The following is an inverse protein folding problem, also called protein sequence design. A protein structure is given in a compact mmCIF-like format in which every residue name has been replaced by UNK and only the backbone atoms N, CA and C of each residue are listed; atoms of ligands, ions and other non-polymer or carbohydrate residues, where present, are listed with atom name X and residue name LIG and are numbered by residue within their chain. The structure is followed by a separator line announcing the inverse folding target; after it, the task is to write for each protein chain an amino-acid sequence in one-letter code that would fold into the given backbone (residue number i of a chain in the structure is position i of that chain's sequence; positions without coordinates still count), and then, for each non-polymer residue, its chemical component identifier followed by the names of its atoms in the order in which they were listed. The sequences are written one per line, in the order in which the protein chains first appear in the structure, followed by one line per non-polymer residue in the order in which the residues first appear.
data_IF_140635720945
#
_entry.id   IF_140635720945
#
_cell.length_a   1.000
_cell.length_b   1.000
_cell.length_c   1.000
_cell.angle_alpha   90.00
_cell.angle_beta   90.00
_cell.angle_gamma   90.00
#
_symmetry.space_group_name_H-M   'P 1'
#
loop_
_entity.id
_entity.type
_entity.pdbx_description
1 polymer ?
#
# COMPACT_ATOMS: atom_id res chain seq x y z
N UNK A 1 -12.42 8.60 11.97
CA UNK A 1 -11.37 7.27 12.12
C UNK A 1 -11.40 5.92 11.89
N UNK A 2 -12.54 5.34 12.80
CA UNK A 2 -13.58 4.58 12.40
C UNK A 2 -13.80 3.99 11.24
N UNK A 3 -14.21 4.98 10.73
CA UNK A 3 -14.98 5.11 9.40
C UNK A 3 -14.19 4.29 8.03
N UNK A 4 -12.83 5.00 7.93
CA UNK A 4 -11.50 4.75 7.50
C UNK A 4 -11.32 3.48 7.89
N UNK A 5 -11.44 3.13 8.87
CA UNK A 5 -10.34 1.33 8.98
C UNK A 5 -11.12 0.53 8.47
N UNK A 6 -13.03 0.59 9.11
CA UNK A 6 -13.33 0.06 8.37
C UNK A 6 -13.46 -0.25 6.89
N UNK A 7 -13.16 0.95 6.56
CA UNK A 7 -13.67 0.88 4.59
C UNK A 7 -12.56 0.15 4.04
N UNK A 8 -11.49 0.14 4.57
CA UNK A 8 -10.21 -0.67 4.39
C UNK A 8 -10.25 -2.09 4.41
N UNK A 9 -10.64 -2.31 5.83
CA UNK A 9 -10.87 -3.96 6.05
C UNK A 9 -12.02 -4.53 5.64
N UNK A 10 -13.34 -3.98 4.79
CA UNK A 10 -13.88 -4.07 3.96
C UNK A 10 -13.56 -4.39 2.49
N UNK A 11 -12.69 -3.81 2.22
CA UNK A 11 -12.10 -4.06 0.81
C UNK A 11 -11.34 -5.16 0.75
N UNK A 12 -10.20 -5.51 2.04
CA UNK A 12 -9.44 -6.81 2.12
C UNK A 12 -10.85 -8.14 2.66
N UNK A 13 -11.73 -7.68 2.99
CA UNK A 13 -12.79 -8.69 3.32
C UNK A 13 -13.39 -9.16 1.43
N UNK A 14 -13.44 -8.02 1.19
CA UNK A 14 -14.40 -8.67 -0.39
C UNK A 14 -13.36 -9.32 -1.07
N UNK A 15 -12.20 -8.95 -0.97
CA UNK A 15 -11.02 -9.44 -2.18
C UNK A 15 -10.57 -11.01 -1.80
N UNK A 16 -10.80 -11.11 -0.31
CA UNK A 16 -11.03 -12.55 0.13
C UNK A 16 -12.10 -13.21 -0.03
N UNK A 17 -12.97 -12.78 0.09
CA UNK A 17 -14.22 -13.51 -0.49
C UNK A 17 -14.17 -14.17 -2.23
N UNK A 18 -13.76 -12.92 -2.85
CA UNK A 18 -13.53 -13.46 -4.44
C UNK A 18 -12.02 -14.33 -4.37
N UNK A 19 -11.80 -14.73 -3.24
CA UNK A 19 -10.87 -15.69 -3.68
C UNK A 19 -9.20 -15.38 -4.04
N UNK A 20 -9.12 -14.17 -4.13
CA UNK A 20 -7.91 -13.34 -4.57
C UNK A 20 -6.98 -13.27 -3.35
N UNK A 21 -7.37 -13.21 -2.14
CA UNK A 21 -6.99 -12.88 -0.70
C UNK A 21 -7.14 -14.04 0.00
N UNK A 22 -6.27 -14.62 1.69
CA UNK A 22 -6.19 -15.41 2.29
C UNK A 22 -8.11 -15.50 3.07
N UNK A 23 -8.49 -16.65 2.40
CA UNK A 23 -9.99 -16.77 3.16
C UNK A 23 -10.00 -16.44 4.72
N UNK A 24 -9.26 -16.40 5.43
CA UNK A 24 -9.33 -15.62 6.87
C UNK A 24 -9.85 -14.58 6.84
N UNK A 25 -9.39 -13.51 6.33
CA UNK A 25 -9.75 -11.96 6.14
C UNK A 25 -11.19 -11.63 5.66
N UNK A 26 -11.65 -12.97 4.86
CA UNK A 26 -13.12 -12.71 4.51
C UNK A 26 -14.27 -13.19 5.62
N UNK A 27 -13.77 -13.57 7.14
CA UNK A 27 -14.25 -14.21 8.35
C UNK A 27 -15.34 -13.10 8.07
N UNK A 28 -16.63 -12.91 8.73
CA UNK A 28 -17.94 -11.35 8.89
C UNK A 28 -18.56 -11.90 10.69
N UNK A 29 -18.68 -10.80 10.90
CA UNK A 29 -19.64 -11.01 12.01
C UNK A 29 -21.24 -11.37 11.72
N UNK A 30 -21.96 -11.38 12.83
CA UNK A 30 -23.39 -11.22 12.48
C UNK A 30 -23.97 -10.02 11.93
N UNK A 31 -22.96 -8.81 12.12
CA UNK A 31 -23.64 -7.74 11.38
C UNK A 31 -22.41 -7.10 10.27
N UNK A 32 -22.44 -7.90 9.68
CA UNK A 32 -21.31 -7.44 8.62
C UNK A 32 -19.90 -6.95 8.56
N UNK A 33 -19.56 -7.09 10.02
CA UNK A 33 -18.10 -6.44 10.02
C UNK A 33 -16.78 -7.35 9.79
N UNK A 34 -15.83 -6.85 9.01
CA UNK A 34 -14.32 -7.84 9.03
C UNK A 34 -13.66 -8.54 10.55
N UNK A 35 -14.06 -9.50 10.91
CA UNK A 35 -13.78 -9.71 11.77
C UNK A 35 -12.01 -9.84 11.88
N UNK A 36 -11.47 -10.43 11.39
CA UNK A 36 -10.00 -10.85 11.27
C UNK A 36 -9.54 -9.69 10.87
N UNK A 37 -9.96 -9.09 9.69
CA UNK A 37 -9.03 -7.88 9.10
C UNK A 37 -8.91 -7.02 9.60
N UNK A 38 -10.11 -6.43 11.20
CA UNK A 38 -9.95 -5.82 12.06
C UNK A 38 -9.26 -5.62 13.02
N UNK A 39 -8.69 -7.13 13.40
CA UNK A 39 -7.75 -7.76 14.73
C UNK A 39 -6.76 -7.30 14.39
N UNK A 40 -6.40 -7.94 12.82
CA UNK A 40 -4.99 -8.37 12.07
C UNK A 40 -4.65 -6.95 12.30
N UNK A 41 -5.17 -5.77 11.44
CA UNK A 41 -5.27 -4.24 11.38
C UNK A 41 -4.46 -3.62 12.72
N UNK A 42 -4.98 -3.49 13.77
CA UNK A 42 -5.35 -3.34 15.18
C UNK A 42 -3.52 -3.87 15.79
N UNK A 43 -3.80 -4.80 15.63
CA UNK A 43 -1.93 -5.59 15.91
C UNK A 43 -1.35 -5.52 15.05
N UNK A 44 -1.08 -5.16 13.93
CA UNK A 44 -0.07 -4.66 13.05
C UNK A 44 0.30 -3.25 13.16
N UNK A 45 -1.06 -1.84 13.15
CA UNK A 45 -0.70 -1.30 14.03
C UNK A 45 0.36 -1.21 15.47
N UNK A 46 -0.41 -1.65 16.05
CA UNK A 46 0.33 -2.00 17.75
C UNK A 46 1.67 -2.07 17.39
N UNK A 47 2.20 -3.13 16.92
CA UNK A 47 3.92 -3.44 16.54
C UNK A 47 4.56 -2.39 15.58
N UNK A 48 3.91 -2.06 14.81
CA UNK A 48 4.39 -0.99 13.89
C UNK A 48 4.70 0.28 14.96
N UNK A 49 4.15 0.79 16.09
CA UNK A 49 4.26 1.93 17.33
C UNK A 49 5.46 1.75 17.84
N UNK A 50 5.61 0.33 18.05
CA UNK A 50 6.76 -0.25 19.22
C UNK A 50 7.88 -0.14 18.70
N UNK A 51 7.89 -0.62 17.44
CA UNK A 51 9.22 -0.76 16.47
C UNK A 51 9.49 0.74 16.40
N UNK A 52 8.71 1.91 15.68
CA UNK A 52 9.10 2.58 15.62
C UNK A 52 9.82 3.85 17.01
N UNK A 53 9.34 3.34 18.26
CA UNK A 53 9.51 3.96 19.21
C UNK A 53 11.37 3.45 19.46
N UNK A 54 11.33 2.12 19.25
CA UNK A 54 12.67 1.24 19.92
C UNK A 54 13.45 1.55 18.67
N UNK A 55 13.38 2.16 17.74
CA UNK A 55 14.03 2.28 16.52
C UNK A 55 14.39 4.19 16.36
N UNK A 56 13.67 4.82 17.38
CA UNK A 56 13.93 6.46 17.59
C UNK A 56 15.22 6.62 18.23
N UNK A 57 16.74 7.26 17.77
CA UNK A 57 17.58 7.48 18.41
C UNK A 57 17.50 8.87 19.78
N UNK A 58 16.61 9.32 19.92
CA UNK A 58 16.59 9.94 20.66
C UNK A 58 14.86 9.66 21.62
N UNK A 59 14.57 9.40 21.38
CA UNK A 59 12.75 8.91 21.70
C UNK A 59 11.88 10.57 21.52
N UNK A 60 12.14 11.06 20.47
CA UNK A 60 11.22 11.92 20.24
C UNK A 60 10.17 11.69 19.83
N UNK A 61 8.83 12.12 20.25
CA UNK A 61 7.58 12.03 19.46
C UNK A 61 7.74 12.22 17.84
N UNK A 62 7.73 13.76 18.02
CA UNK A 62 8.33 14.55 16.55
C UNK A 62 8.66 13.71 15.55
N UNK A 63 9.76 12.62 15.69
CA UNK A 63 10.45 11.93 15.30
C UNK A 63 9.82 10.59 14.48
N UNK A 64 9.14 10.12 15.66
CA UNK A 64 8.72 9.08 15.71
C UNK A 64 7.25 9.61 14.61
N UNK A 65 6.32 10.48 14.85
CA UNK A 65 5.80 11.13 14.10
C UNK A 65 5.99 11.13 12.18
N UNK A 66 7.22 11.75 12.37
CA UNK A 66 7.70 12.02 10.90
C UNK A 66 7.93 10.87 10.30
N UNK A 67 8.74 9.77 10.75
CA UNK A 67 8.62 8.33 10.40
C UNK A 67 7.96 7.74 9.92
N UNK A 68 6.63 7.78 10.96
CA UNK A 68 5.24 6.63 10.58
C UNK A 68 4.56 7.33 9.21
N UNK A 69 4.90 8.76 9.25
CA UNK A 69 3.85 9.61 8.05
C UNK A 69 4.94 9.29 6.82
N UNK A 70 6.13 9.37 7.20
CA UNK A 70 6.85 9.10 5.27
C UNK A 70 6.62 7.61 5.29
N UNK A 71 6.82 6.27 6.22
CA UNK A 71 6.15 5.27 5.92
C UNK A 71 5.06 5.11 5.37
N UNK A 72 4.20 5.51 6.03
CA UNK A 72 2.26 5.15 5.79
C UNK A 72 2.22 5.62 4.02
N UNK A 73 2.62 7.05 4.26
CA UNK A 73 2.80 8.03 2.40
C UNK A 73 2.91 6.94 1.62
N UNK A 74 4.39 6.60 1.83
CA UNK A 74 5.13 5.78 0.73
C UNK A 74 3.92 4.37 0.05
N UNK A 75 3.80 3.61 1.41
CA UNK A 75 2.48 2.65 1.43
C UNK A 75 1.64 3.06 0.71
N UNK A 76 1.15 3.89 1.07
CA UNK A 76 -0.51 4.44 0.22
C UNK A 76 -0.36 5.44 -1.28
N UNK A 77 1.04 5.33 -1.62
CA UNK A 77 1.40 5.99 -2.69
C UNK A 77 1.71 4.88 -3.44
N UNK A 78 2.14 3.73 -3.29
CA UNK A 78 3.03 2.92 -4.20
C UNK A 78 1.48 1.94 -4.94
N UNK A 79 0.64 1.68 -4.76
CA UNK A 79 -0.67 1.12 -5.54
C UNK A 79 -0.40 1.96 -6.77
N UNK A 80 -0.54 2.94 -6.75
CA UNK A 80 -0.54 4.27 -7.63
C UNK A 80 -0.21 4.25 -8.70
N UNK A 81 1.36 3.68 -8.64
CA UNK A 81 2.68 3.45 -9.62
C UNK A 81 2.06 2.49 -10.97
N UNK A 82 1.19 1.29 -10.33
CA UNK A 82 0.65 0.53 -11.22
C UNK A 82 -1.03 0.88 -11.50
N UNK A 83 -2.07 1.48 -10.82
CA UNK A 83 -3.16 1.84 -11.13
C UNK A 83 -2.57 2.91 -12.58
N UNK A 84 -2.09 4.00 -13.08
CA UNK A 84 -1.71 4.74 -13.28
C UNK A 84 -1.41 4.04 -14.89
N UNK A 85 -0.20 3.50 -15.55
CA UNK A 85 -0.35 2.72 -16.14
C UNK A 85 -0.97 1.58 -16.94
N UNK A 86 -1.76 1.14 -15.85
CA UNK A 86 -2.81 -0.32 -16.14
C UNK A 86 -4.18 0.65 -16.75
N UNK A 87 -4.54 2.13 -16.52
CA UNK A 87 -5.39 3.31 -17.16
C UNK A 87 -4.87 2.60 -18.90
N UNK A 88 -3.54 2.93 -19.07
CA UNK A 88 -3.03 3.40 -20.46
C UNK A 88 -3.34 1.82 -21.68
N UNK A 89 -2.35 0.88 -20.36
CA UNK A 89 -2.47 -0.67 -21.10
C UNK A 89 -4.16 -0.88 -21.04
N UNK A 90 -5.23 -0.98 -20.20
CA UNK A 90 -6.58 -1.29 -20.37
C UNK A 90 -7.12 -0.68 -22.16
N UNK A 91 -6.61 0.44 -22.61
CA UNK A 91 -7.42 0.59 -23.93
C UNK A 91 -6.53 0.64 -24.60
N UNK A 92 -5.20 0.29 -24.74
CA UNK A 92 -4.28 -0.11 -26.18
C UNK A 92 -4.84 -2.17 -26.07
N UNK A 93 -4.90 -2.67 -25.06
CA UNK A 93 -5.48 -4.24 -24.91
C UNK A 93 -6.53 -4.60 -25.03
N UNK A 94 -7.75 -3.60 -24.71
CA UNK A 94 -9.40 -3.72 -25.08
C UNK A 94 -10.13 -2.67 -25.47
N UNK A 95 -9.32 -1.78 -26.71
CA UNK A 95 -10.21 -1.12 -27.36
C UNK A 95 -11.52 -0.85 -27.12
N UNK A 96 -12.04 -2.83 -27.55
CA UNK A 96 -13.90 -2.28 -28.20
C UNK A 96 -14.69 -2.61 -26.70
N UNK A 97 -14.17 -2.56 -25.49
CA UNK A 97 -14.48 -2.76 -24.56
C UNK A 97 -15.83 -1.74 -23.99
N UNK A 98 -17.09 -1.90 -23.80
CA UNK A 98 -17.84 -0.62 -23.23
C UNK A 98 -17.57 0.01 -22.35
N UNK A 99 -17.31 1.10 -22.17
CA UNK A 99 -17.13 2.45 -20.74
C UNK A 99 -18.16 3.01 -20.88
N UNK A 100 -18.78 2.91 -19.67
CA UNK A 100 -19.70 4.23 -19.33
C UNK A 100 -18.93 5.52 -19.55
N UNK A 101 -17.93 5.84 -18.81
CA UNK A 101 -17.33 7.03 -18.94
C UNK A 101 -15.66 6.70 -19.99
N UNK A 102 -15.48 8.18 -20.83
CA UNK A 102 -14.26 8.13 -21.20
C UNK A 102 -13.77 9.40 -21.18
N UNK A 103 -12.49 9.62 -21.06
CA UNK A 103 -12.15 10.58 -20.67
C UNK A 103 -12.04 11.28 -22.43
N UNK A 104 -12.67 12.54 -22.49
CA UNK A 104 -12.77 13.35 -23.86
C UNK A 104 -11.51 13.55 -24.33
N UNK A 105 -11.25 13.64 -25.75
CA UNK A 105 -10.04 14.50 -26.49
C UNK A 105 -9.14 13.30 -27.00
N UNK A 106 -8.17 13.61 -27.43
CA UNK A 106 -6.86 12.56 -28.79
C UNK A 106 -5.95 11.78 -27.52
N UNK A 107 -5.88 10.58 -27.90
CA UNK A 107 -4.82 9.87 -27.77
C UNK A 107 -3.87 10.36 -26.67
N UNK A 108 -3.21 11.43 -27.21
CA UNK A 108 -2.39 12.46 -25.95
C UNK A 108 -2.15 12.79 -25.06
N UNK A 109 -3.53 13.21 -25.06
CA UNK A 109 -3.83 13.75 -24.11
C UNK A 109 -4.03 13.00 -22.61
N UNK A 110 -5.00 11.72 -23.01
CA UNK A 110 -4.97 10.55 -22.14
C UNK A 110 -3.37 10.32 -21.61
N UNK A 111 -2.93 10.28 -22.73
CA UNK A 111 -1.14 9.98 -21.69
C UNK A 111 0.03 11.15 -20.77
N UNK A 112 -0.84 12.19 -21.15
CA UNK A 112 -0.23 13.39 -20.64
C UNK A 112 -1.08 13.26 -19.33
N UNK A 113 -2.74 12.77 -19.39
CA UNK A 113 -3.80 12.70 -18.00
C UNK A 113 -3.10 11.40 -16.95
N UNK A 114 -2.42 10.92 -17.77
CA UNK A 114 -2.16 9.44 -16.40
C UNK A 114 0.31 10.24 -16.22
N UNK A 115 0.47 10.57 -17.31
CA UNK A 115 2.15 10.99 -17.20
C UNK A 115 2.43 11.71 -15.61
N UNK A 116 1.38 12.99 -16.06
CA UNK A 116 1.52 14.16 -15.00
C UNK A 116 1.19 14.16 -13.46
N UNK A 117 0.35 13.18 -13.08
CA UNK A 117 0.40 12.65 -11.43
C UNK A 117 1.19 11.32 -11.39
N UNK A 118 1.92 11.00 -12.54
CA UNK A 118 3.02 9.31 -12.12
C UNK A 118 4.37 10.40 -12.01
N UNK A 119 4.63 11.40 -12.39
CA UNK A 119 5.78 12.11 -12.24
C UNK A 119 5.44 12.32 -10.73
N UNK A 120 4.70 13.29 -10.27
CA UNK A 120 4.13 13.81 -9.29
C UNK A 120 4.10 12.73 -8.14
N UNK A 121 4.01 11.43 -8.11
CA UNK A 121 3.56 10.07 -7.44
C UNK A 121 5.38 10.06 -7.01
N UNK A 122 6.36 10.14 -8.53
CA UNK A 122 7.63 9.32 -8.20
C UNK A 122 8.35 10.66 -7.65
N UNK A 123 8.16 11.58 -7.82
CA UNK A 123 8.65 13.32 -6.90
C UNK A 123 8.03 12.79 -5.59
N UNK A 124 7.09 12.55 -5.32
CA UNK A 124 6.63 13.14 -3.42
C UNK A 124 6.75 11.66 -3.18
N UNK A 125 7.45 10.46 -3.35
CA UNK A 125 8.10 9.19 -3.07
C UNK A 125 9.28 9.28 -2.57
N UNK A 126 9.97 10.10 -3.90
CA UNK A 126 11.65 10.62 -3.40
C UNK A 126 11.79 11.62 -2.34
N UNK A 127 10.66 12.55 -2.42
CA UNK A 127 10.95 13.84 -1.08
C UNK A 127 10.07 12.99 -0.13
N UNK A 128 9.91 12.27 -0.05
CA UNK A 128 9.39 11.17 1.35
C UNK A 128 10.43 10.17 1.91
N UNK A 129 11.23 9.92 1.02
CA UNK A 129 12.30 9.11 1.26
C UNK A 129 14.02 9.90 1.65
N UNK A 130 13.49 11.15 0.87
CA UNK A 130 15.27 11.63 0.80
C UNK A 130 14.82 13.33 1.23
N UNK A 131 13.79 13.32 1.45
CA UNK A 131 13.25 15.39 1.54
C UNK A 131 14.05 15.38 2.57
N UNK A 132 14.32 14.89 3.54
CA UNK A 132 14.53 16.20 4.77
C UNK A 132 16.64 15.88 4.53
N UNK A 133 17.09 15.40 3.69
CA UNK A 133 18.50 15.12 3.28
C UNK A 133 18.92 16.02 2.42
N UNK A 134 17.56 16.02 1.36
CA UNK A 134 17.95 16.79 -0.01
C UNK A 134 17.21 18.29 0.50
N UNK A 135 16.82 18.72 2.21
CA UNK A 135 17.04 20.56 2.18
C UNK A 135 17.46 20.74 3.40
N UNK A 136 19.25 19.53 3.31
CA UNK A 136 19.83 19.78 4.68
C UNK A 136 19.73 19.63 5.43
N UNK A 137 18.33 19.18 6.36
CA UNK A 137 17.92 19.13 7.71
C UNK A 137 18.72 17.70 8.27
N UNK A 138 19.02 16.80 7.72
CA UNK A 138 19.79 15.55 7.86
C UNK A 138 20.52 15.23 6.95
N UNK A 139 21.82 14.82 8.24
CA UNK A 139 23.09 14.26 7.37
C UNK A 139 22.61 12.93 6.86
N UNK A 140 22.96 12.08 6.27
CA UNK A 140 23.44 10.76 5.39
C UNK A 140 23.98 10.08 6.27
N UNK A 141 24.42 10.06 7.86
CA UNK A 141 24.79 9.24 8.85
C UNK A 141 23.70 8.84 9.45
N UNK A 142 23.87 7.26 9.46
CA UNK A 142 23.06 6.18 9.75
C UNK A 142 22.25 6.45 11.05
N UNK A 143 23.11 7.15 12.01
CA UNK A 143 22.17 7.71 13.50
C UNK A 143 20.82 8.95 13.21
N UNK A 144 21.25 9.40 12.28
CA UNK A 144 20.34 11.08 11.89
C UNK A 144 19.57 10.85 10.37
N UNK A 145 19.79 11.20 9.13
CA UNK A 145 18.99 11.20 7.83
C UNK A 145 18.95 9.39 7.75
N UNK A 146 19.99 9.03 7.52
CA UNK A 146 19.99 8.02 6.72
C UNK A 146 19.37 6.63 7.86
N UNK A 147 19.19 6.76 8.84
CA UNK A 147 18.30 5.69 9.55
C UNK A 147 16.98 5.62 9.31
N UNK A 148 16.40 6.84 8.60
CA UNK A 148 14.74 7.02 8.81
C UNK A 148 15.20 6.82 7.16
N UNK A 149 15.63 6.77 6.05
CA UNK A 149 15.76 6.44 4.94
C UNK A 149 15.46 4.78 4.68
N UNK A 150 16.43 4.05 5.50
CA UNK A 150 16.66 2.84 5.53
C UNK A 150 15.54 2.15 6.41
N UNK A 151 14.83 3.06 7.55
CA UNK A 151 13.77 2.32 8.01
C UNK A 151 12.65 2.19 7.21
N UNK A 152 12.06 3.00 6.70
CA UNK A 152 11.25 3.68 5.34
C UNK A 152 11.32 2.38 4.50
N UNK A 153 12.79 2.23 3.52
CA UNK A 153 12.55 1.49 2.70
C UNK A 153 12.38 -0.05 3.23
N UNK A 154 13.62 -0.38 4.04
CA UNK A 154 13.11 -2.19 4.74
C UNK A 154 11.29 -1.55 4.80
N UNK A 155 10.88 -1.20 5.96
CA UNK A 155 9.62 -1.72 6.11
C UNK A 155 8.42 -1.38 5.41
N UNK A 156 8.72 -0.80 4.01
CA UNK A 156 7.80 -1.16 2.38
C UNK A 156 8.44 -2.12 2.18
N UNK A 157 9.79 -2.49 1.79
CA UNK A 157 9.65 -4.03 1.39
C UNK A 157 9.26 -4.92 1.91
N UNK A 158 9.45 -5.27 3.40
CA UNK A 158 8.80 -6.10 4.35
C UNK A 158 7.03 -6.09 3.49
N UNK A 159 6.79 -4.68 4.17
CA UNK A 159 5.30 -4.97 3.81
C UNK A 159 4.80 -5.26 2.37
N UNK A 160 5.31 -5.06 1.50
CA UNK A 160 5.05 -5.49 -0.04
C UNK A 160 5.86 -7.18 0.04
N UNK A 161 6.58 -7.58 0.89
CA UNK A 161 7.22 -8.94 0.75
C UNK A 161 6.11 -9.63 1.28
N UNK A 162 5.39 -9.30 2.20
CA UNK A 162 3.97 -9.75 3.56
C UNK A 162 2.59 -9.90 2.39
N UNK A 163 2.45 -8.87 1.92
CA UNK A 163 1.85 -8.48 0.92
C UNK A 163 1.68 -9.56 -0.48
N UNK A 164 2.57 -9.77 -0.76
CA UNK A 164 2.92 -10.69 -1.91
C UNK A 164 3.03 -12.24 -1.27
N UNK A 165 3.49 -12.80 -0.15
CA UNK A 165 3.50 -13.69 0.51
C UNK A 165 2.16 -14.50 0.93
N UNK A 166 1.17 -12.96 1.38
CA UNK A 166 -0.33 -13.82 1.14
C UNK A 166 -1.28 -13.70 0.83
N UNK A 167 -1.12 -13.29 -0.58
CA UNK A 167 -1.44 -13.45 -1.57
C UNK A 167 -1.49 -14.88 -2.68
N UNK A 168 0.35 -15.34 -2.56
CA UNK A 168 0.71 -16.18 -2.99
C UNK A 168 0.43 -18.01 -2.52
N UNK A 169 -0.10 -17.39 -1.06
CA UNK A 169 -0.09 -18.63 0.06
C UNK A 169 -1.74 -19.10 0.14
N UNK A 170 -2.65 -17.43 -0.50
CA UNK A 170 -3.66 -17.85 -0.82
C UNK A 170 -4.00 -18.65 -2.26
N UNK A 171 -3.22 -17.72 -3.27
CA UNK A 171 -3.47 -19.21 -4.98
C UNK A 171 -2.79 -20.33 -4.38
N UNK A 172 -1.97 -20.96 -3.63
CA UNK A 172 -1.26 -22.16 -3.74
C UNK A 172 -2.45 -23.37 -2.51
N UNK A 173 -3.45 -22.20 -1.72
CA UNK A 173 -3.98 -22.92 -1.04
C UNK A 173 -5.54 -23.22 -1.71
N UNK A 174 -5.91 -22.19 -3.12
CA UNK A 174 -7.21 -22.51 -3.56
C UNK A 174 -6.66 -23.20 -4.76
N UNK A 175 -5.19 -23.72 -5.02
CA UNK A 175 -5.20 -24.61 -6.22
C UNK A 175 -4.96 -25.70 -5.91
N UNK A 176 -4.70 -25.93 -4.39
CA UNK A 176 -4.53 -27.75 -3.42
C UNK A 176 -5.93 -27.73 -3.50
N UNK A 177 -6.99 -26.78 -2.94
CA UNK A 177 -8.32 -27.02 -2.84
C UNK A 177 -9.07 -27.41 -4.52
N UNK A 178 -8.63 -26.85 -5.10
CA UNK A 178 -9.87 -27.66 -6.66
C UNK A 178 -9.07 -28.67 -7.19
N UNK A 179 -7.74 -28.87 -6.61
CA UNK A 179 -6.92 -30.39 -7.27
C UNK A 179 -7.46 -31.43 -6.43
N UNK A 180 -8.47 -31.23 -4.83
CA UNK A 180 -9.18 -32.37 -4.07
C UNK A 180 -10.45 -32.53 -4.06
N UNK A 181 -10.69 -31.47 -4.94
CA UNK A 181 -12.32 -31.97 -5.23
C UNK A 181 -13.59 -31.92 -4.60
N UNK A 182 -13.59 -30.33 -3.54
CA UNK A 182 -14.48 -30.01 -2.81
C UNK A 182 -15.38 -28.47 -3.54
#
# INVERSE_FOLDING_TARGET
MITWSTGANKAIQEAASDGEFPKIFGTVLKNDSPLWATIITGSVCTVLLIIAGLLSPSGEISEIFWQLYAFSSIIFLLPYLLIFPSFIIIRYKYPDLKRPFKIPGPKWFQWVVVITPMIILCLSIILFLFGEIMVGAKTWELNSGGGYVLFALIGTVICIGIGELLIWWSSYKNKKNLVKGE
#
